data_IF_652377290539
#
_entry.id   IF_652377290539
#
_cell.length_a   1.000
_cell.length_b   1.000
_cell.length_c   1.000
_cell.angle_alpha   90.00
_cell.angle_beta   90.00
_cell.angle_gamma   90.00
#
_symmetry.space_group_name_H-M   'P 1'
#
loop_
_entity.id
_entity.type
_entity.pdbx_description
1 polymer ?
#
# COMPACT_ATOMS: atom_id res chain seq x y z
N UNK A 1 -44.49 -32.76 38.24
CA UNK A 1 -43.33 -33.41 37.81
C UNK A 1 -42.26 -32.29 36.65
N UNK A 2 -41.05 -31.80 37.37
CA UNK A 2 -40.96 -30.23 36.69
C UNK A 2 -39.78 -31.03 35.78
N UNK A 3 -39.31 -30.16 34.61
CA UNK A 3 -39.00 -30.90 33.80
C UNK A 3 -37.06 -29.69 33.81
N UNK A 4 -36.20 -30.44 34.20
CA UNK A 4 -34.98 -29.15 34.12
C UNK A 4 -34.20 -29.65 32.54
N UNK A 5 -34.53 -28.44 32.17
CA UNK A 5 -33.51 -28.46 30.58
C UNK A 5 -32.04 -27.80 30.90
N UNK A 6 -30.89 -28.37 30.74
CA UNK A 6 -29.78 -27.87 30.56
C UNK A 6 -29.21 -27.15 30.26
N UNK A 7 -28.94 -25.92 30.60
CA UNK A 7 -28.09 -24.90 29.72
C UNK A 7 -27.14 -24.98 28.49
N UNK A 8 -27.11 -24.16 27.55
CA UNK A 8 -25.96 -24.07 26.87
C UNK A 8 -25.26 -23.75 27.19
N UNK A 9 -23.71 -24.93 27.46
CA UNK A 9 -22.39 -23.95 27.44
C UNK A 9 -21.76 -23.13 26.14
N UNK A 10 -21.64 -22.37 26.31
CA UNK A 10 -20.45 -21.37 25.50
C UNK A 10 -19.20 -21.38 25.78
N UNK A 11 -18.10 -21.60 24.73
CA UNK A 11 -16.98 -21.18 25.69
C UNK A 11 -16.61 -20.15 25.36
N UNK A 12 -15.79 -19.81 26.11
CA UNK A 12 -14.90 -18.21 25.97
C UNK A 12 -13.70 -18.60 25.48
N UNK A 13 -13.78 -18.26 24.10
CA UNK A 13 -12.03 -17.67 23.79
C UNK A 13 -12.30 -16.22 23.94
N UNK A 14 -12.10 -15.61 24.60
CA UNK A 14 -11.72 -14.08 25.25
C UNK A 14 -10.23 -14.21 24.91
N UNK A 15 -9.57 -13.64 23.54
CA UNK A 15 -7.81 -13.74 23.76
C UNK A 15 -7.99 -12.58 23.97
N UNK A 16 -7.07 -12.46 25.34
CA UNK A 16 -5.72 -11.31 25.50
C UNK A 16 -5.71 -11.07 24.82
N UNK A 17 -5.65 -9.59 24.04
CA UNK A 17 -4.54 -9.11 23.67
C UNK A 17 -4.53 -8.11 24.72
N UNK A 18 -2.45 -8.86 24.97
CA UNK A 18 -1.54 -8.12 26.10
C UNK A 18 -1.53 -6.65 25.53
N UNK A 19 -1.63 -5.99 26.78
CA UNK A 19 -1.28 -4.43 26.94
C UNK A 19 0.62 -4.27 26.31
N UNK A 20 0.86 -3.40 25.51
CA UNK A 20 2.00 -3.10 25.05
C UNK A 20 2.44 -1.58 25.71
N UNK A 21 2.95 -1.78 26.33
CA UNK A 21 3.60 -0.22 27.29
C UNK A 21 4.33 0.27 26.52
N UNK A 22 3.04 2.42 26.66
CA UNK A 22 4.15 3.07 26.30
C UNK A 22 4.89 4.19 26.74
N UNK A 23 6.33 3.94 26.44
CA UNK A 23 6.84 4.70 27.40
C UNK A 23 7.71 5.83 26.34
N UNK A 24 7.16 6.41 25.60
CA UNK A 24 7.62 7.28 24.44
C UNK A 24 9.04 8.37 24.91
N UNK A 25 10.08 8.11 24.04
CA UNK A 25 11.03 9.07 23.95
C UNK A 25 11.77 9.31 22.70
N UNK A 26 11.30 10.16 21.95
CA UNK A 26 12.32 10.34 20.70
C UNK A 26 12.17 11.25 19.83
N UNK A 27 12.88 11.79 19.68
CA UNK A 27 12.66 13.58 19.78
C UNK A 27 11.79 14.24 18.53
N UNK A 28 11.16 15.32 18.53
CA UNK A 28 10.77 15.73 17.60
C UNK A 28 11.20 16.22 16.26
N UNK A 29 11.34 15.88 15.33
CA UNK A 29 12.14 16.56 14.41
C UNK A 29 11.74 17.92 14.16
N UNK A 30 12.08 19.52 13.61
CA UNK A 30 11.82 20.54 13.68
C UNK A 30 10.87 20.93 11.99
N UNK A 31 9.38 21.39 12.09
CA UNK A 31 8.45 21.55 11.55
C UNK A 31 9.20 22.93 10.58
N UNK A 32 9.73 22.90 9.60
CA UNK A 32 10.37 23.94 8.56
C UNK A 32 8.93 23.96 7.27
N UNK A 33 8.64 25.14 7.74
CA UNK A 33 7.64 26.10 6.48
C UNK A 33 7.59 24.79 4.97
N UNK A 34 6.14 24.43 5.12
CA UNK A 34 6.20 24.72 3.20
C UNK A 34 4.69 25.24 3.44
N UNK A 35 4.44 26.73 3.31
CA UNK A 35 3.93 27.54 2.80
C UNK A 35 3.69 27.19 0.89
N UNK A 36 2.76 26.70 0.81
CA UNK A 36 2.33 27.44 -0.68
C UNK A 36 0.56 27.32 -1.15
N UNK A 37 0.87 27.97 -1.11
CA UNK A 37 -0.76 28.92 -1.86
C UNK A 37 -0.79 28.74 -2.98
N UNK A 38 -1.77 27.41 -3.68
CA UNK A 38 -2.08 27.51 -5.24
C UNK A 38 -3.72 27.40 -4.75
N UNK A 39 -3.85 28.80 -5.25
CA UNK A 39 -5.34 29.28 -6.29
C UNK A 39 -5.47 28.56 -6.92
N UNK A 40 -6.21 27.61 -7.87
CA UNK A 40 -5.96 27.17 -9.27
C UNK A 40 -7.64 27.35 -9.32
N UNK A 41 -7.62 28.09 -10.54
CA UNK A 41 -9.08 29.18 -11.03
C UNK A 41 -9.79 28.03 -11.86
N UNK A 42 -11.08 28.72 -11.93
CA UNK A 42 -11.96 27.42 -12.89
C UNK A 42 -12.20 28.42 -14.05
N UNK A 43 -11.96 27.49 -15.10
CA UNK A 43 -12.37 27.75 -16.47
C UNK A 43 -12.68 26.81 -16.98
N UNK A 44 -14.40 26.62 -17.25
CA UNK A 44 -15.51 25.57 -18.14
C UNK A 44 -14.28 25.95 -19.47
N UNK A 45 -15.10 25.21 -20.77
CA UNK A 45 -15.11 25.56 -21.99
C UNK A 45 -15.31 24.21 -22.63
N UNK A 46 -15.84 23.36 -23.01
CA UNK A 46 -16.77 23.76 -24.16
C UNK A 46 -16.74 22.15 -25.30
N UNK A 47 -17.32 21.53 -25.70
CA UNK A 47 -17.61 19.93 -26.43
C UNK A 47 -17.33 21.04 -27.83
N UNK A 48 -17.04 20.58 -28.63
CA UNK A 48 -17.49 19.82 -30.09
C UNK A 48 -17.38 18.46 -30.08
N UNK A 49 -18.60 17.82 -30.35
CA UNK A 49 -18.65 16.30 -31.23
C UNK A 49 -18.27 16.84 -32.15
N UNK A 50 -18.36 15.82 -33.43
CA UNK A 50 -18.27 15.43 -34.58
C UNK A 50 -17.18 14.12 -35.00
N UNK A 51 -17.86 13.21 -35.23
CA UNK A 51 -17.99 12.12 -36.55
C UNK A 51 -16.62 11.27 -36.53
N UNK A 52 -16.59 9.92 -36.91
CA UNK A 52 -16.45 9.53 -37.93
C UNK A 52 -15.64 9.16 -39.24
N UNK A 53 -14.60 8.62 -39.46
CA UNK A 53 -14.44 7.56 -40.65
C UNK A 53 -13.88 6.63 -39.86
N UNK A 54 -14.74 5.60 -41.05
CA UNK A 54 -14.50 4.22 -41.04
C UNK A 54 -12.95 3.91 -41.82
N UNK A 55 -12.21 2.89 -42.00
CA UNK A 55 -12.22 1.77 -42.74
C UNK A 55 -10.31 2.00 -43.34
N UNK A 56 -9.24 1.32 -42.90
CA UNK A 56 -8.50 0.23 -43.92
C UNK A 56 -7.80 -0.26 -43.02
N UNK A 57 -7.66 -2.03 -43.52
CA UNK A 57 -7.08 -2.95 -42.87
C UNK A 57 -6.57 -3.45 -44.39
N UNK A 58 -4.97 -2.83 -44.25
CA UNK A 58 -4.54 -3.69 -45.85
C UNK A 58 -3.26 -4.62 -45.10
N UNK A 59 -3.41 -6.28 -45.17
CA UNK A 59 -2.07 -6.88 -45.04
C UNK A 59 -1.11 -6.55 -45.50
N UNK A 60 0.35 -6.59 -44.93
CA UNK A 60 1.40 -7.31 -45.84
C UNK A 60 2.39 -7.87 -44.78
N UNK A 61 2.00 -9.39 -44.89
CA UNK A 61 3.61 -10.46 -44.74
C UNK A 61 4.58 -9.67 -45.58
N UNK A 62 5.90 -9.70 -44.74
CA UNK A 62 7.16 -9.10 -45.29
C UNK A 62 8.13 -9.72 -44.18
N UNK A 63 8.19 -11.08 -44.41
CA UNK A 63 9.48 -11.61 -43.97
C UNK A 63 10.97 -10.61 -44.26
N UNK A 64 11.45 -10.07 -43.18
CA UNK A 64 12.51 -9.81 -43.38
C UNK A 64 13.64 -10.35 -42.23
N UNK A 65 14.63 -10.99 -42.79
CA UNK A 65 15.97 -11.79 -42.05
C UNK A 65 16.54 -10.76 -40.92
N UNK A 66 16.70 -12.13 -40.33
CA UNK A 66 17.67 -11.56 -39.25
C UNK A 66 19.26 -10.83 -39.59
N UNK A 67 19.47 -10.16 -39.00
CA UNK A 67 20.58 -9.58 -38.61
C UNK A 67 21.53 -9.39 -37.60
N UNK A 68 22.61 -10.07 -37.92
CA UNK A 68 23.04 -9.91 -36.49
C UNK A 68 23.72 -8.84 -36.04
N UNK A 69 22.82 -8.32 -34.47
CA UNK A 69 22.92 -7.17 -33.95
C UNK A 69 24.03 -7.54 -33.39
N UNK A 70 25.10 -6.81 -33.91
CA UNK A 70 26.54 -6.91 -33.08
C UNK A 70 26.60 -6.31 -31.85
N UNK A 71 26.50 -6.78 -30.65
CA UNK A 71 26.81 -6.68 -29.18
C UNK A 71 27.52 -5.54 -29.18
N UNK A 72 27.25 -4.05 -28.75
CA UNK A 72 27.80 -2.81 -28.55
C UNK A 72 26.90 -1.71 -27.87
N UNK A 73 26.25 -2.36 -26.76
CA UNK A 73 25.39 -1.89 -25.97
C UNK A 73 26.29 -1.67 -24.69
N UNK A 74 26.71 -0.59 -24.53
CA UNK A 74 27.68 0.14 -23.41
C UNK A 74 26.74 0.02 -22.23
N UNK A 75 26.71 -0.45 -20.97
CA UNK A 75 26.91 0.38 -19.84
C UNK A 75 25.02 0.18 -19.34
N UNK A 76 24.17 0.39 -19.95
CA UNK A 76 22.85 0.42 -19.24
C UNK A 76 22.55 -0.34 -17.82
N UNK A 77 22.58 -0.23 -17.18
CA UNK A 77 22.82 -1.11 -15.54
C UNK A 77 21.69 -1.64 -15.54
N UNK A 78 21.38 -2.83 -14.83
CA UNK A 78 20.45 -3.76 -15.35
C UNK A 78 19.14 -3.27 -14.72
N UNK A 79 17.79 -4.01 -15.55
CA UNK A 79 17.20 -3.16 -14.53
C UNK A 79 16.63 -3.47 -13.02
N UNK A 80 16.50 -2.62 -12.35
CA UNK A 80 16.30 -2.98 -10.60
C UNK A 80 15.35 -3.76 -10.88
N UNK A 81 15.57 -5.38 -10.65
CA UNK A 81 14.41 -6.33 -10.07
C UNK A 81 13.60 -5.99 -8.81
N UNK A 82 12.66 -5.44 -8.71
CA UNK A 82 11.67 -4.82 -7.54
C UNK A 82 10.91 -6.03 -7.51
N UNK A 83 11.02 -6.60 -6.12
CA UNK A 83 9.78 -7.88 -5.31
C UNK A 83 8.36 -7.38 -5.45
N UNK A 84 7.92 -8.46 -6.17
CA UNK A 84 6.62 -8.02 -6.67
C UNK A 84 5.76 -8.30 -6.09
N UNK A 85 4.15 -8.29 -5.90
CA UNK A 85 3.15 -8.32 -4.82
C UNK A 85 2.58 -9.71 -5.10
N UNK A 86 2.74 -10.75 -3.89
CA UNK A 86 2.40 -12.22 -4.75
C UNK A 86 0.27 -12.05 -4.95
N UNK A 87 0.20 -12.94 -4.85
CA UNK A 87 -1.33 -13.13 -5.37
C UNK A 87 -2.16 -13.03 -4.41
N UNK A 88 -3.27 -12.72 -4.16
CA UNK A 88 -4.16 -12.76 -2.77
C UNK A 88 -4.00 -11.79 -2.08
N UNK A 89 -4.71 -11.59 -0.99
CA UNK A 89 -4.87 -10.27 -0.46
C UNK A 89 -4.54 -10.74 1.59
N UNK A 90 -3.20 -9.73 1.48
CA UNK A 90 -2.98 -10.17 2.81
C UNK A 90 -3.67 -10.33 4.04
N UNK A 91 -3.84 -11.16 4.86
CA UNK A 91 -3.83 -11.77 6.22
C UNK A 91 -5.64 -13.08 6.01
N UNK A 92 -5.59 -12.89 4.56
CA UNK A 92 -7.00 -14.19 4.06
C UNK A 92 -6.63 -15.10 3.82
N UNK A 93 -6.00 -16.09 4.78
CA UNK A 93 -5.56 -17.07 4.44
C UNK A 93 -6.51 -18.04 4.04
N UNK A 94 -7.31 -18.06 4.63
CA UNK A 94 -8.98 -18.75 4.21
C UNK A 94 -9.21 -18.79 2.86
N UNK A 95 -8.86 -17.94 2.12
CA UNK A 95 -9.69 -17.47 0.71
C UNK A 95 -8.52 -17.15 0.01
N UNK A 96 -7.34 -17.38 0.17
CA UNK A 96 -6.70 -17.91 -0.38
C UNK A 96 -5.31 -16.36 -0.82
N UNK A 97 -5.15 -15.98 0.28
CA UNK A 97 -4.43 -15.09 0.74
C UNK A 97 -3.32 -15.52 1.05
N UNK A 98 -2.53 -14.18 1.68
CA UNK A 98 -0.98 -14.83 2.25
C UNK A 98 -0.82 -14.12 3.39
N UNK A 99 0.12 -14.70 4.16
CA UNK A 99 0.60 -13.97 5.28
C UNK A 99 1.62 -13.08 5.00
N UNK A 100 1.36 -11.66 5.57
CA UNK A 100 2.51 -10.57 5.40
C UNK A 100 3.85 -10.91 5.71
N UNK A 101 3.83 -11.68 7.14
CA UNK A 101 5.61 -12.00 7.79
C UNK A 101 5.83 -12.88 6.93
N UNK A 102 5.07 -14.10 6.67
CA UNK A 102 6.11 -15.23 5.95
C UNK A 102 6.55 -15.04 4.59
N UNK A 103 6.14 -14.13 3.99
CA UNK A 103 6.39 -13.69 2.27
C UNK A 103 7.63 -13.03 2.54
N UNK A 104 7.51 -11.60 3.25
CA UNK A 104 8.33 -10.75 3.58
C UNK A 104 9.57 -11.23 4.08
N UNK A 105 9.44 -12.50 5.14
CA UNK A 105 10.79 -12.85 5.73
C UNK A 105 11.85 -12.14 5.89
N UNK A 106 11.12 -10.96 6.69
CA UNK A 106 12.19 -9.71 6.98
C UNK A 106 12.44 -10.40 8.69
N UNK A 107 13.51 -9.86 9.28
CA UNK A 107 13.98 -10.08 10.85
C UNK A 107 12.72 -9.41 11.57
N UNK A 108 12.20 -10.26 12.77
CA UNK A 108 11.04 -9.82 13.51
C UNK A 108 11.17 -8.66 14.04
N UNK A 109 12.37 -8.08 14.32
CA UNK A 109 12.54 -6.92 15.21
C UNK A 109 12.46 -5.68 14.10
N UNK A 110 12.98 -6.01 12.72
CA UNK A 110 12.94 -5.05 11.95
C UNK A 110 11.04 -4.87 11.36
N UNK A 111 10.47 -6.09 11.37
CA UNK A 111 9.01 -5.86 10.72
C UNK A 111 7.94 -5.31 12.26
N UNK A 112 8.80 -5.29 13.27
CA UNK A 112 7.99 -4.90 14.19
C UNK A 112 7.78 -3.05 14.23
N UNK A 113 9.41 -2.51 13.92
CA UNK A 113 10.03 -1.43 13.67
C UNK A 113 9.36 -0.99 12.35
N UNK A 114 9.01 -1.37 10.98
CA UNK A 114 7.64 -0.45 10.49
C UNK A 114 6.59 -0.79 10.54
N UNK A 115 5.91 -2.00 11.18
CA UNK A 115 4.97 -2.06 10.77
C UNK A 115 4.55 -0.59 12.55
N UNK A 116 5.35 -0.22 13.54
CA UNK A 116 4.79 0.38 14.73
C UNK A 116 4.99 1.84 14.10
N UNK A 117 6.17 2.39 13.29
CA UNK A 117 6.42 3.41 12.55
C UNK A 117 4.91 3.91 11.80
N UNK A 118 4.70 3.08 10.90
CA UNK A 118 3.48 3.07 9.98
C UNK A 118 2.24 3.39 11.03
N UNK A 119 1.78 2.55 12.26
CA UNK A 119 1.18 2.88 12.86
C UNK A 119 1.09 4.16 13.54
N UNK A 120 2.30 4.91 13.99
CA UNK A 120 1.99 5.75 14.38
C UNK A 120 1.97 7.56 13.36
N UNK A 121 2.42 7.03 11.73
CA UNK A 121 1.57 8.08 11.02
C UNK A 121 0.39 7.91 10.62
N UNK A 122 0.04 6.97 10.52
CA UNK A 122 -1.84 6.80 10.10
C UNK A 122 -2.40 7.74 11.49
N UNK A 123 -1.62 7.28 12.73
CA UNK A 123 -2.36 7.80 13.81
C UNK A 123 -2.36 9.19 13.82
N UNK A 124 -0.98 10.05 13.30
CA UNK A 124 -0.81 11.57 12.92
C UNK A 124 -1.84 12.05 12.15
N UNK A 125 -1.93 11.65 10.97
CA UNK A 125 -2.83 11.56 9.98
C UNK A 125 -4.16 11.67 10.30
N UNK A 126 -4.31 10.87 11.35
CA UNK A 126 -6.33 10.62 11.69
C UNK A 126 -6.41 11.84 12.68
N UNK A 127 -5.16 12.24 13.64
CA UNK A 127 -5.65 13.16 14.43
C UNK A 127 -5.87 14.58 13.37
N UNK A 128 -4.92 14.78 12.58
CA UNK A 128 -5.22 15.55 11.46
C UNK A 128 -6.72 16.13 10.83
N UNK A 129 -7.50 14.90 11.36
CA UNK A 129 -8.47 14.83 10.11
C UNK A 129 -8.19 14.82 8.62
N UNK A 130 -7.34 14.03 7.99
CA UNK A 130 -6.86 13.64 6.62
C UNK A 130 -7.30 12.35 6.56
N UNK A 131 -7.34 11.20 7.26
CA UNK A 131 -7.52 9.96 7.17
C UNK A 131 -8.63 9.57 8.06
N UNK A 132 -9.43 8.54 7.57
CA UNK A 132 -11.16 8.15 7.83
C UNK A 132 -10.46 6.52 8.76
N UNK A 133 -10.45 6.32 10.09
CA UNK A 133 -10.79 5.43 10.33
C UNK A 133 -11.49 4.56 9.64
N UNK A 134 -11.60 3.29 9.87
CA UNK A 134 -12.61 1.99 9.63
C UNK A 134 -12.89 2.27 8.34
N UNK A 135 -11.85 2.59 7.11
CA UNK A 135 -12.00 2.78 5.96
C UNK A 135 -11.05 2.01 5.27
N UNK A 136 -11.61 1.20 3.87
CA UNK A 136 -10.19 0.58 3.14
C UNK A 136 -9.59 1.98 2.70
N UNK A 137 -8.54 1.24 2.26
CA UNK A 137 -6.83 1.81 1.83
C UNK A 137 -7.27 3.07 0.40
N UNK A 138 -8.18 1.83 -0.21
CA UNK A 138 -9.00 2.67 -1.60
C UNK A 138 -10.00 4.18 -1.60
N UNK A 139 -10.35 4.09 -0.61
CA UNK A 139 -10.95 5.28 -0.08
C UNK A 139 -10.85 6.61 1.14
N UNK A 140 -9.40 6.51 1.09
CA UNK A 140 -8.65 7.39 1.77
C UNK A 140 -8.09 8.16 0.49
N UNK A 141 -7.93 9.42 1.02
CA UNK A 141 -7.09 10.19 -0.24
C UNK A 141 -5.83 10.24 -0.57
N UNK A 142 -5.71 9.77 -1.65
CA UNK A 142 -4.63 9.15 -2.27
C UNK A 142 -3.30 10.26 -2.09
N UNK A 143 -3.58 11.20 -1.95
CA UNK A 143 -2.50 12.29 -1.86
C UNK A 143 -1.52 11.75 0.02
N UNK A 144 -2.43 11.69 0.44
CA UNK A 144 -1.84 11.14 2.19
C UNK A 144 -1.53 9.81 2.40
N UNK A 145 -1.96 8.74 1.11
CA UNK A 145 -1.30 7.91 1.42
C UNK A 145 -0.35 7.69 1.11
N UNK A 146 0.46 8.17 -0.30
CA UNK A 146 1.38 8.43 -0.62
C UNK A 146 2.63 9.43 0.24
N UNK A 147 1.79 10.21 0.51
CA UNK A 147 2.90 10.75 1.92
C UNK A 147 3.48 9.62 2.46
N UNK A 148 2.72 9.36 3.39
CA UNK A 148 2.98 8.35 4.24
C UNK A 148 3.93 7.25 3.41
N UNK A 149 3.40 6.30 2.71
CA UNK A 149 4.48 5.66 1.84
C UNK A 149 5.84 6.41 1.78
N UNK A 150 6.03 7.36 1.16
CA UNK A 150 7.05 8.26 1.27
C UNK A 150 7.87 8.41 2.12
N UNK A 151 7.21 8.90 3.78
CA UNK A 151 8.24 8.69 4.46
C UNK A 151 8.40 7.59 5.11
N UNK A 152 7.49 6.64 5.06
CA UNK A 152 8.27 5.39 5.59
C UNK A 152 9.35 4.71 4.92
N UNK A 153 9.43 4.78 3.31
CA UNK A 153 10.47 4.81 2.74
C UNK A 153 11.86 5.32 2.49
N UNK A 154 11.44 6.38 3.12
CA UNK A 154 12.63 7.51 3.59
C UNK A 154 13.33 6.71 5.23
N UNK A 155 12.85 6.51 5.75
CA UNK A 155 12.76 5.88 7.36
C UNK A 155 13.25 4.81 6.92
N UNK A 156 12.91 3.62 6.15
CA UNK A 156 13.34 2.32 5.63
C UNK A 156 13.91 2.01 4.28
N UNK A 157 14.65 2.29 3.93
CA UNK A 157 15.42 2.34 2.50
C UNK A 157 15.32 1.04 1.07
N UNK A 158 15.20 -0.27 2.05
CA UNK A 158 15.00 -1.76 2.04
C UNK A 158 13.88 -1.93 1.39
N UNK A 159 12.93 -1.10 1.82
CA UNK A 159 11.34 -0.71 1.16
C UNK A 159 11.20 -0.59 -0.82
N UNK A 160 12.29 0.29 -0.89
CA UNK A 160 12.66 0.69 -2.28
C UNK A 160 12.79 -0.88 -2.97
N UNK A 161 13.27 -1.69 -2.87
CA UNK A 161 13.17 -3.06 -3.16
C UNK A 161 11.69 -3.62 -3.78
N UNK A 162 10.76 -3.46 -3.00
CA UNK A 162 9.44 -3.91 -3.16
C UNK A 162 8.99 -3.03 -4.65
N UNK A 163 7.73 -3.67 -5.27
CA UNK A 163 7.32 -2.57 -6.51
C UNK A 163 6.21 -2.21 -5.36
N UNK A 164 5.77 -0.77 -6.34
CA UNK A 164 4.79 0.28 -5.57
C UNK A 164 5.10 0.22 -3.75
N UNK A 165 5.92 -0.08 -3.01
CA UNK A 165 6.11 -0.32 -1.73
C UNK A 165 4.83 -1.20 -1.18
N UNK A 166 4.60 -2.56 -1.92
CA UNK A 166 2.80 -3.19 -1.67
C UNK A 166 3.39 -3.45 -0.41
N UNK A 167 4.80 -4.02 0.07
CA UNK A 167 4.97 -4.60 1.89
C UNK A 167 3.76 -3.04 3.20
N UNK A 168 4.22 -1.93 2.70
CA UNK A 168 3.55 -0.79 3.36
C UNK A 168 2.23 -0.08 3.18
N UNK A 169 1.93 -0.75 1.63
CA UNK A 169 0.37 -0.68 1.77
C UNK A 169 -0.50 -1.57 2.27
N UNK A 170 0.08 -3.03 2.41
CA UNK A 170 -0.46 -4.14 2.94
C UNK A 170 -1.09 -3.52 4.43
N UNK A 171 0.32 -3.35 5.40
CA UNK A 171 0.40 -2.84 6.56
C UNK A 171 -0.87 -1.50 6.81
N UNK A 172 -0.60 -0.79 6.04
CA UNK A 172 -1.66 0.48 6.34
C UNK A 172 -3.10 0.23 6.20
N UNK A 173 -3.40 -0.90 5.11
CA UNK A 173 -4.80 -1.43 4.95
C UNK A 173 -4.98 -2.33 6.14
N UNK A 174 -3.94 -3.01 6.60
CA UNK A 174 -4.64 -3.62 7.66
C UNK A 174 -4.93 -2.66 9.34
N UNK A 175 -4.21 -1.87 9.45
CA UNK A 175 -4.66 -0.79 9.89
C UNK A 175 -6.10 0.00 10.14
N UNK A 176 -5.88 0.61 8.61
CA UNK A 176 -7.39 1.63 8.67
C UNK A 176 -8.51 0.76 8.70
N UNK A 177 -8.64 -0.57 8.15
CA UNK A 177 -9.70 -1.38 8.39
C UNK A 177 -10.24 -1.94 9.80
N UNK A 178 -9.35 -1.56 10.35
CA UNK A 178 -9.37 -2.32 11.97
C UNK A 178 -9.88 -0.93 12.74
N UNK A 179 -9.90 0.14 12.66
CA UNK A 179 -10.19 1.57 13.57
C UNK A 179 -12.03 1.67 13.43
#
# INVERSE_FOLDING_TARGET
MTFIVPKPCIPSNAILMHDYNLQTNFPLLPQSAFSLTVLFERSETSVPQMNMFSSALKNSSGRIRSVPFLSGAEGAPPPLVLIPKPQGQAGALSRGGYSLRKVLKWDPKQYVSVQNYTRERIKHYVQKGELRPGQSITKQPSKIILTIQTEIATEFPFLLRYEDNWPTRDIMSRYLSKA
#
